data_IF_385265869984
#
_entry.id   IF_385265869984
#
_cell.length_a   1.000
_cell.length_b   1.000
_cell.length_c   1.000
_cell.angle_alpha   90.00
_cell.angle_beta   90.00
_cell.angle_gamma   90.00
#
_symmetry.space_group_name_H-M   'P 1'
#
loop_
_entity.id
_entity.type
_entity.pdbx_description
1 polymer ?
#
# COMPACT_ATOMS: atom_id res chain seq x y z
N UNK A 1 9.07 -3.05 -32.85
CA UNK A 1 9.88 -3.07 -30.85
C UNK A 1 10.88 -4.61 -31.68
N UNK A 2 11.95 -4.45 -30.74
CA UNK A 2 12.66 -5.32 -30.90
C UNK A 2 12.41 -6.72 -30.29
N UNK A 3 12.13 -8.01 -31.15
CA UNK A 3 11.33 -9.24 -30.86
C UNK A 3 12.18 -9.96 -29.85
N UNK A 4 13.42 -9.73 -29.74
CA UNK A 4 14.50 -10.23 -28.79
C UNK A 4 14.80 -9.74 -27.46
N UNK A 5 14.62 -8.80 -26.77
CA UNK A 5 13.91 -8.46 -25.48
C UNK A 5 13.10 -9.17 -24.80
N UNK A 6 13.23 -10.54 -24.92
CA UNK A 6 12.50 -11.11 -23.71
C UNK A 6 12.97 -11.68 -22.16
N UNK A 7 13.54 -10.89 -21.00
CA UNK A 7 14.12 -11.19 -20.42
C UNK A 7 13.37 -12.12 -19.15
N UNK A 8 13.72 -13.04 -18.22
CA UNK A 8 13.36 -13.83 -17.35
C UNK A 8 12.93 -12.98 -16.18
N UNK A 9 11.62 -13.05 -16.10
CA UNK A 9 10.81 -12.16 -14.78
C UNK A 9 11.04 -12.85 -13.55
N UNK A 10 11.19 -12.53 -12.56
CA UNK A 10 11.00 -13.22 -11.19
C UNK A 10 9.84 -12.60 -10.27
N UNK A 11 8.57 -13.27 -10.09
CA UNK A 11 7.30 -13.17 -9.78
C UNK A 11 7.54 -13.69 -8.35
N UNK A 12 7.69 -12.44 -7.25
CA UNK A 12 7.54 -12.80 -5.36
C UNK A 12 5.94 -12.72 -5.18
N UNK A 13 5.52 -13.56 -4.57
CA UNK A 13 4.27 -14.08 -3.88
C UNK A 13 4.58 -14.25 -2.51
N UNK A 14 4.28 -13.17 -1.42
CA UNK A 14 4.16 -12.69 -0.01
C UNK A 14 2.72 -13.51 0.29
N UNK A 15 2.63 -14.83 0.81
CA UNK A 15 1.17 -15.29 1.33
C UNK A 15 0.99 -15.25 2.85
N UNK A 16 0.59 -15.08 3.44
CA UNK A 16 -0.47 -15.69 5.19
C UNK A 16 -1.67 -16.09 5.02
N UNK A 17 -2.16 -16.99 5.32
CA UNK A 17 -3.31 -17.67 5.45
C UNK A 17 -4.40 -17.32 4.09
N UNK A 18 -4.14 -17.57 2.83
CA UNK A 18 -4.28 -16.76 1.46
C UNK A 18 -5.35 -18.34 1.50
N UNK A 19 -4.99 -19.48 1.56
CA UNK A 19 -5.63 -20.69 1.08
C UNK A 19 -7.02 -20.79 0.13
N UNK A 20 -7.78 -19.73 0.49
CA UNK A 20 -8.92 -19.18 -0.43
C UNK A 20 -8.75 -18.39 -1.27
N UNK A 21 -7.80 -18.01 -2.12
CA UNK A 21 -7.24 -17.00 -2.96
C UNK A 21 -5.99 -17.27 -3.64
N UNK A 22 -5.06 -18.19 -2.96
CA UNK A 22 -3.46 -18.20 -3.46
C UNK A 22 -4.05 -19.29 -4.54
N UNK A 23 -4.80 -20.08 -5.15
CA UNK A 23 -5.18 -20.90 -6.44
C UNK A 23 -5.56 -19.78 -7.34
N UNK A 24 -6.13 -18.61 -7.35
CA UNK A 24 -6.40 -17.70 -8.21
C UNK A 24 -5.26 -16.91 -8.71
N UNK A 25 -4.20 -16.91 -7.78
CA UNK A 25 -3.34 -15.93 -7.90
C UNK A 25 -2.10 -17.05 -8.47
N UNK A 26 -2.02 -18.41 -8.45
CA UNK A 26 -1.05 -18.54 -8.98
C UNK A 26 -1.86 -19.05 -10.63
N UNK A 27 -3.13 -19.31 -10.54
CA UNK A 27 -3.87 -19.81 -11.79
C UNK A 27 -3.32 -18.40 -12.67
N UNK A 28 -3.11 -17.45 -12.52
CA UNK A 28 -3.61 -16.04 -13.03
C UNK A 28 -1.75 -15.26 -13.73
N UNK A 29 -0.86 -16.20 -12.98
CA UNK A 29 0.21 -16.16 -13.55
C UNK A 29 0.91 -17.09 -14.58
N UNK A 30 0.17 -18.31 -13.75
CA UNK A 30 0.32 -19.37 -15.56
C UNK A 30 -0.34 -19.34 -16.72
N UNK A 31 -1.78 -17.91 -16.30
CA UNK A 31 -1.97 -17.80 -17.83
C UNK A 31 -1.65 -17.03 -18.70
N UNK A 32 -0.01 -15.58 -17.78
CA UNK A 32 0.34 -15.43 -19.02
C UNK A 32 0.05 -15.13 -20.02
N UNK A 33 0.51 -14.41 -21.19
CA UNK A 33 0.78 -14.36 -22.66
C UNK A 33 2.77 -14.62 -22.75
N UNK A 34 3.15 -14.06 -21.39
CA UNK A 34 4.64 -13.61 -21.51
C UNK A 34 5.12 -14.58 -21.03
N UNK A 35 5.77 -16.25 -21.64
CA UNK A 35 5.95 -17.32 -20.88
C UNK A 35 7.65 -17.28 -19.92
N UNK A 36 8.54 -16.08 -20.00
CA UNK A 36 9.95 -16.06 -19.72
C UNK A 36 9.32 -15.49 -18.32
N UNK A 37 9.22 -16.72 -16.88
CA UNK A 37 8.94 -16.17 -15.58
C UNK A 37 9.40 -17.15 -14.97
N UNK A 38 9.67 -16.96 -13.83
CA UNK A 38 9.52 -17.66 -12.45
C UNK A 38 8.40 -17.35 -10.99
N UNK A 39 8.02 -17.67 -10.55
CA UNK A 39 7.66 -17.55 -9.22
C UNK A 39 7.84 -18.10 -7.96
N UNK A 40 8.04 -16.77 -7.14
CA UNK A 40 8.48 -17.30 -5.59
C UNK A 40 7.93 -17.18 -4.63
N UNK A 41 6.63 -17.83 -4.18
CA UNK A 41 5.86 -18.31 -3.10
C UNK A 41 6.29 -18.21 -1.89
N UNK A 42 6.39 -17.40 -0.80
CA UNK A 42 7.06 -17.32 0.26
C UNK A 42 5.69 -17.18 1.27
N UNK A 43 5.82 -18.56 1.56
CA UNK A 43 4.44 -18.66 2.82
C UNK A 43 5.18 -18.33 4.23
N UNK A 44 4.30 -17.25 4.90
CA UNK A 44 5.13 -16.65 6.30
C UNK A 44 3.83 -17.17 7.58
N UNK A 45 4.24 -18.94 7.08
CA UNK A 45 4.22 -19.48 8.53
C UNK A 45 2.08 -20.05 8.48
N UNK A 46 1.80 -20.23 7.11
CA UNK A 46 0.32 -20.23 7.39
C UNK A 46 0.01 -21.10 8.27
N UNK A 47 -1.47 -21.25 8.35
CA UNK A 47 -2.25 -22.40 9.31
C UNK A 47 -3.04 -23.31 8.71
N UNK A 48 -3.99 -22.30 7.98
CA UNK A 48 -4.66 -23.15 6.28
C UNK A 48 -4.06 -24.07 5.57
N UNK A 49 -4.56 -24.26 4.47
CA UNK A 49 -4.65 -24.98 3.13
C UNK A 49 -3.51 -24.23 2.30
N UNK A 50 -3.27 -22.83 2.50
CA UNK A 50 -2.24 -22.16 1.56
C UNK A 50 -1.12 -23.11 0.78
N UNK A 51 -0.11 -23.74 2.32
CA UNK A 51 0.81 -24.36 1.77
C UNK A 51 0.69 -25.52 0.73
N UNK A 52 -0.26 -26.33 1.26
CA UNK A 52 -0.65 -27.29 0.21
C UNK A 52 -1.27 -27.47 -0.95
N UNK A 53 -1.89 -25.85 -1.11
CA UNK A 53 -2.44 -25.09 -2.67
C UNK A 53 -1.75 -25.67 -3.47
N UNK A 54 -0.65 -24.64 -2.46
CA UNK A 54 0.98 -24.39 -3.55
C UNK A 54 1.54 -25.25 -4.22
N UNK A 55 1.44 -26.20 -3.65
CA UNK A 55 2.39 -27.61 -3.33
C UNK A 55 1.58 -28.53 -4.70
N UNK A 56 0.41 -28.52 -4.78
CA UNK A 56 -0.28 -29.11 -5.66
C UNK A 56 -0.34 -28.48 -7.36
N UNK A 57 0.48 -27.32 -7.65
CA UNK A 57 0.73 -26.85 -8.53
C UNK A 57 2.50 -27.73 -8.89
N UNK A 58 2.40 -28.46 -9.80
CA UNK A 58 3.17 -29.02 -10.56
C UNK A 58 4.29 -28.34 -11.67
N UNK A 59 4.26 -27.22 -11.89
CA UNK A 59 4.71 -26.42 -12.78
C UNK A 59 6.07 -26.06 -12.35
N UNK A 60 7.34 -26.54 -12.97
CA UNK A 60 8.65 -26.26 -12.47
C UNK A 60 9.04 -25.00 -12.08
N UNK A 61 8.77 -23.86 -12.62
CA UNK A 61 8.93 -22.77 -12.70
C UNK A 61 8.27 -21.72 -11.69
N UNK A 62 7.41 -22.45 -10.65
CA UNK A 62 6.83 -22.05 -9.55
C UNK A 62 7.40 -22.82 -7.97
N UNK A 63 8.61 -21.99 -6.95
CA UNK A 63 8.73 -22.27 -6.24
C UNK A 63 8.32 -22.35 -4.66
N UNK A 64 7.71 -22.65 -3.96
CA UNK A 64 7.48 -22.66 -2.48
C UNK A 64 8.79 -22.57 -1.59
N UNK A 65 8.85 -21.22 -0.79
CA UNK A 65 9.66 -21.38 0.63
C UNK A 65 8.69 -21.15 1.68
N UNK A 66 9.24 -21.88 2.97
CA UNK A 66 8.29 -21.53 3.93
C UNK A 66 8.89 -20.91 5.43
N UNK A 67 7.93 -19.79 5.92
CA UNK A 67 8.78 -19.66 6.69
C UNK A 67 8.06 -19.38 7.98
N UNK A 68 8.88 -19.21 9.69
CA UNK A 68 7.99 -19.06 10.19
C UNK A 68 6.88 -18.05 10.45
N UNK A 69 5.85 -17.34 11.46
CA UNK A 69 4.80 -16.40 10.92
C UNK A 69 5.96 -15.27 11.31
N UNK A 70 6.32 -13.79 10.82
CA UNK A 70 6.66 -12.62 11.19
C UNK A 70 5.58 -11.79 11.63
N UNK A 71 4.96 -11.77 10.67
CA UNK A 71 3.61 -10.83 11.43
C UNK A 71 3.79 -9.61 10.41
N UNK A 72 2.39 -9.22 9.95
CA UNK A 72 2.26 -7.82 9.43
C UNK A 72 3.29 -6.84 9.50
N UNK A 73 4.15 -6.52 11.07
CA UNK A 73 4.73 -5.40 10.91
C UNK A 73 6.53 -5.80 10.71
N UNK A 74 6.74 -7.60 10.28
CA UNK A 74 8.11 -7.54 9.76
C UNK A 74 7.74 -7.76 8.14
N UNK A 75 6.49 -7.26 7.06
CA UNK A 75 6.38 -7.79 5.94
C UNK A 75 7.18 -7.44 5.39
N UNK A 76 8.27 -6.20 5.37
CA UNK A 76 9.61 -6.19 4.65
C UNK A 76 10.46 -6.99 4.47
N UNK A 77 10.30 -7.52 5.63
CA UNK A 77 11.51 -8.61 5.81
C UNK A 77 11.23 -10.07 4.86
N UNK A 78 9.96 -10.37 4.91
CA UNK A 78 9.29 -11.40 3.95
C UNK A 78 9.40 -11.17 2.30
N UNK A 79 9.23 -9.73 1.85
CA UNK A 79 9.11 -9.12 1.18
C UNK A 79 11.26 -9.48 0.38
N UNK A 80 12.25 -8.71 1.36
CA UNK A 80 13.85 -8.82 1.22
C UNK A 80 14.02 -10.51 1.02
N UNK A 81 13.46 -11.67 1.60
CA UNK A 81 13.88 -12.97 1.94
C UNK A 81 13.22 -12.99 -0.11
N UNK A 82 12.28 -13.26 -0.21
CA UNK A 82 11.75 -12.97 -1.73
C UNK A 82 13.07 -12.85 -2.44
N UNK A 83 13.34 -11.35 -2.45
CA UNK A 83 13.84 -10.73 -2.97
C UNK A 83 15.52 -11.44 -3.38
N UNK A 84 15.69 -11.76 -2.43
CA UNK A 84 17.05 -12.43 -2.08
C UNK A 84 16.91 -13.82 -2.75
N UNK A 85 16.08 -14.58 -3.02
CA UNK A 85 15.52 -15.61 -4.03
C UNK A 85 15.85 -15.45 -5.42
N UNK A 86 14.75 -14.50 -5.71
CA UNK A 86 14.85 -13.86 -6.60
C UNK A 86 16.32 -13.40 -7.22
N UNK A 87 16.75 -14.31 -8.30
CA UNK A 87 17.85 -13.58 -9.23
C UNK A 87 17.86 -13.15 -10.38
N UNK A 88 16.33 -12.54 -11.10
CA UNK A 88 16.47 -12.48 -12.52
C UNK A 88 16.69 -10.77 -12.16
N UNK A 89 16.88 -9.90 -13.35
CA UNK A 89 16.82 -8.75 -13.52
C UNK A 89 15.63 -7.70 -13.47
N UNK A 90 14.31 -8.46 -13.45
CA UNK A 90 13.17 -7.84 -13.37
C UNK A 90 12.05 -8.62 -12.22
N UNK A 91 11.71 -7.69 -11.59
CA UNK A 91 10.92 -8.12 -10.25
C UNK A 91 9.50 -8.12 -9.96
N UNK A 92 8.75 -8.39 -10.06
CA UNK A 92 6.85 -8.47 -10.66
C UNK A 92 6.59 -8.69 -8.40
N UNK A 93 5.96 -8.46 -8.44
CA UNK A 93 5.41 -8.36 -6.73
C UNK A 93 3.40 -8.58 -7.64
N UNK A 94 3.45 -9.89 -6.61
CA UNK A 94 2.31 -10.72 -6.67
C UNK A 94 1.44 -11.26 -5.10
N UNK A 95 0.98 -10.40 -4.46
CA UNK A 95 0.52 -10.71 -3.43
C UNK A 95 -0.64 -12.06 -3.48
N UNK A 96 -0.56 -12.80 -2.34
CA UNK A 96 -1.36 -14.17 -2.67
C UNK A 96 -2.63 -13.78 -2.28
N UNK A 97 -3.30 -13.05 -2.19
CA UNK A 97 -4.56 -12.66 -2.34
C UNK A 97 -5.03 -12.21 -3.54
N UNK A 98 -4.17 -11.94 -4.22
CA UNK A 98 -4.46 -10.77 -5.39
C UNK A 98 -4.30 -11.68 -6.65
N UNK A 99 -4.42 -11.09 -7.97
CA UNK A 99 -4.40 -12.24 -9.17
C UNK A 99 -4.17 -10.59 -10.72
N UNK A 100 -3.76 -11.30 -11.61
CA UNK A 100 -3.37 -10.73 -12.34
C UNK A 100 -4.30 -10.37 -13.97
N UNK A 101 -3.95 -10.06 -14.63
CA UNK A 101 -4.86 -9.95 -16.40
C UNK A 101 -3.81 -10.37 -16.97
N UNK A 102 -3.92 -11.57 -18.27
CA UNK A 102 -2.85 -12.38 -19.10
C UNK A 102 -2.08 -11.22 -19.63
N UNK A 103 -2.51 -10.26 -20.05
CA UNK A 103 -1.03 -9.80 -21.21
C UNK A 103 -0.55 -8.63 -20.03
N UNK A 104 -0.33 -8.59 -18.54
CA UNK A 104 0.16 -7.52 -17.58
C UNK A 104 2.03 -7.93 -17.98
N UNK A 105 2.47 -9.13 -18.06
CA UNK A 105 4.07 -8.93 -18.19
C UNK A 105 3.93 -8.74 -19.74
N UNK A 106 3.94 -9.23 -20.56
CA UNK A 106 4.10 -8.46 -21.95
C UNK A 106 3.57 -6.97 -22.18
N UNK A 107 2.71 -6.45 -21.70
CA UNK A 107 2.38 -4.93 -21.52
C UNK A 107 3.70 -4.39 -20.78
N UNK A 108 4.60 -4.69 -20.04
CA UNK A 108 4.50 -3.80 -19.09
C UNK A 108 6.50 -3.98 -19.50
N UNK A 109 6.79 -5.45 -19.58
CA UNK A 109 8.54 -5.39 -19.86
C UNK A 109 9.13 -4.87 -21.12
N UNK A 110 8.60 -4.43 -21.98
CA UNK A 110 9.03 -3.40 -22.39
C UNK A 110 9.24 -2.08 -22.74
N UNK A 111 8.47 -1.39 -21.49
CA UNK A 111 9.01 -0.44 -20.88
C UNK A 111 10.58 -0.14 -20.30
N UNK A 112 11.42 -1.27 -19.63
CA UNK A 112 12.24 -1.35 -19.51
C UNK A 112 13.65 -1.72 -20.59
N UNK A 113 13.56 -1.24 -21.68
CA UNK A 113 14.64 -1.29 -23.13
C UNK A 113 14.68 -0.02 -22.96
N UNK A 114 14.08 1.34 -22.65
CA UNK A 114 14.77 2.80 -21.87
C UNK A 114 15.39 2.28 -20.47
N UNK A 115 16.88 2.00 -20.22
CA UNK A 115 17.38 2.09 -19.01
C UNK A 115 17.41 2.92 -17.65
N UNK A 116 16.86 4.03 -18.04
CA UNK A 116 16.54 4.44 -16.83
C UNK A 116 14.91 4.42 -16.51
N UNK A 117 14.31 3.63 -17.32
CA UNK A 117 12.55 3.25 -16.06
C UNK A 117 13.29 2.23 -15.11
N UNK A 118 13.32 2.39 -13.87
CA UNK A 118 13.17 1.82 -12.99
C UNK A 118 12.32 0.62 -12.27
N UNK A 119 10.99 1.47 -12.94
CA UNK A 119 9.64 0.86 -12.22
C UNK A 119 8.72 0.95 -13.05
N UNK A 120 7.89 -0.33 -13.37
CA UNK A 120 6.62 0.07 -14.54
C UNK A 120 5.17 -0.37 -13.66
N UNK A 121 4.12 0.30 -13.93
CA UNK A 121 3.26 0.12 -13.58
C UNK A 121 1.83 0.24 -14.16
N UNK A 122 0.17 -0.39 -13.57
CA UNK A 122 -0.38 0.46 -14.29
C UNK A 122 -1.79 0.25 -13.45
N UNK A 123 -2.94 0.35 -13.86
CA UNK A 123 -4.52 0.53 -12.96
C UNK A 123 -4.61 -0.74 -12.05
N UNK A 124 -4.94 -0.63 -11.13
CA UNK A 124 -5.75 -1.84 -10.08
C UNK A 124 -6.97 -1.40 -10.72
N UNK A 125 -7.62 -2.78 -11.02
CA UNK A 125 -8.80 -2.63 -10.24
C UNK A 125 -8.79 -3.24 -9.18
N UNK A 126 -9.84 -3.37 -8.22
CA UNK A 126 -10.63 -3.78 -6.90
C UNK A 126 -12.04 -4.51 -7.38
N UNK A 127 -11.46 -6.02 -6.70
CA UNK A 127 -12.57 -6.90 -6.34
C UNK A 127 -12.88 -7.37 -4.90
N UNK A 128 -14.06 -7.86 -5.13
CA UNK A 128 -14.63 -8.34 -4.01
C UNK A 128 -14.02 -9.67 -3.35
N UNK A 129 -14.23 -10.57 -2.54
CA UNK A 129 -13.86 -11.66 -1.87
C UNK A 129 -14.08 -13.02 -3.48
N UNK A 130 -14.73 -12.96 -4.04
CA UNK A 130 -15.13 -13.61 -5.04
C UNK A 130 -14.27 -13.77 -6.48
N UNK A 131 -14.06 -12.55 -6.48
CA UNK A 131 -12.70 -11.98 -7.46
C UNK A 131 -13.94 -11.40 -8.62
N UNK A 132 -15.36 -10.52 -8.02
CA UNK A 132 -15.99 -9.62 -9.19
C UNK A 132 -15.63 -8.41 -8.95
N UNK A 133 -15.73 -7.93 -10.53
CA UNK A 133 -14.64 -6.19 -10.34
C UNK A 133 -15.75 -5.60 -9.43
N UNK A 134 -15.25 -4.48 -8.71
CA UNK A 134 -16.23 -3.68 -8.27
C UNK A 134 -16.45 -2.37 -8.91
N UNK A 135 -17.91 -2.08 -9.34
CA UNK A 135 -18.47 -0.97 -10.10
C UNK A 135 -17.37 0.48 -9.80
N UNK A 136 -17.47 0.68 -8.77
CA UNK A 136 -16.46 1.57 -8.22
C UNK A 136 -14.93 1.72 -8.75
N UNK A 137 -14.05 2.45 -9.13
CA UNK A 137 -12.64 2.43 -9.77
C UNK A 137 -12.06 2.67 -8.20
N UNK A 138 -10.66 2.12 -8.42
CA UNK A 138 -9.94 2.02 -6.66
C UNK A 138 -9.54 3.31 -6.37
N UNK A 139 -9.38 3.54 -5.06
CA UNK A 139 -8.65 4.79 -4.39
C UNK A 139 -7.58 5.37 -4.94
N UNK A 140 -6.22 4.64 -5.74
CA UNK A 140 -5.70 4.71 -6.35
C UNK A 140 -5.70 5.25 -7.69
N UNK A 141 -6.73 4.97 -8.70
CA UNK A 141 -7.12 5.34 -9.83
C UNK A 141 -7.42 6.15 -9.83
N UNK A 142 -8.42 6.90 -8.85
CA UNK A 142 -9.07 8.26 -8.82
C UNK A 142 -8.16 8.94 -8.17
N UNK A 143 -7.11 8.78 -7.87
CA UNK A 143 -6.00 10.06 -7.03
C UNK A 143 -5.43 10.03 -8.51
N UNK A 144 -5.15 9.63 -9.67
CA UNK A 144 -4.07 9.32 -10.68
C UNK A 144 -4.52 10.12 -11.74
N UNK A 145 -6.48 10.23 -11.77
CA UNK A 145 -7.14 11.36 -12.63
C UNK A 145 -7.13 12.55 -12.64
N UNK A 146 -6.35 13.16 -13.84
CA UNK A 146 -5.41 14.34 -14.10
C UNK A 146 -4.72 14.81 -13.61
N UNK A 147 -3.88 13.78 -13.19
CA UNK A 147 -1.79 13.78 -12.81
C UNK A 147 -1.54 14.04 -14.17
N UNK A 148 -0.38 14.52 -14.28
CA UNK A 148 0.69 15.48 -15.55
C UNK A 148 0.98 14.01 -15.74
N UNK A 149 1.62 13.95 -17.31
CA UNK A 149 2.78 12.65 -17.92
C UNK A 149 4.00 12.80 -16.64
N UNK A 150 4.67 13.95 -16.38
CA UNK A 150 5.86 14.26 -15.57
C UNK A 150 5.72 13.73 -13.85
N UNK A 151 4.67 13.64 -13.32
CA UNK A 151 4.19 12.26 -12.16
C UNK A 151 3.86 11.47 -12.52
N UNK A 152 3.44 10.60 -13.40
CA UNK A 152 2.97 9.96 -13.42
C UNK A 152 4.21 8.71 -14.00
N UNK A 153 4.90 9.21 -15.28
CA UNK A 153 6.39 8.59 -15.03
C UNK A 153 7.77 9.01 -14.83
N UNK A 154 7.35 9.60 -13.76
CA UNK A 154 8.60 10.34 -12.71
C UNK A 154 9.11 10.76 -13.44
N UNK A 155 8.94 11.69 -15.25
CA UNK A 155 9.95 12.41 -15.47
C UNK A 155 9.74 14.16 -15.67
N UNK A 156 10.63 15.17 -14.93
CA UNK A 156 11.77 14.55 -15.03
C UNK A 156 12.12 13.69 -13.02
N UNK A 157 12.95 13.07 -13.01
CA UNK A 157 13.22 12.35 -11.81
C UNK A 157 12.89 13.05 -10.43
N UNK A 158 12.19 12.41 -9.63
CA UNK A 158 11.54 13.27 -8.19
C UNK A 158 10.42 13.81 -8.42
N UNK A 159 9.38 13.89 -9.56
CA UNK A 159 8.66 14.28 -10.17
C UNK A 159 7.21 13.71 -9.07
N UNK A 160 7.06 12.49 -9.15
CA UNK A 160 6.43 11.30 -8.25
C UNK A 160 6.81 11.69 -6.69
N UNK A 161 7.91 11.83 -6.50
CA UNK A 161 8.50 12.05 -5.07
C UNK A 161 7.45 13.13 -4.86
N UNK A 162 8.01 14.30 -5.17
CA UNK A 162 7.47 15.45 -4.81
C UNK A 162 5.41 15.51 -4.56
N UNK A 163 4.83 14.76 -6.12
CA UNK A 163 3.81 14.69 -5.72
C UNK A 163 2.90 13.81 -4.41
N UNK A 164 4.17 12.27 -4.48
CA UNK A 164 3.54 11.75 -3.02
C UNK A 164 3.48 12.81 -1.37
N UNK A 165 4.32 13.36 -1.27
CA UNK A 165 5.32 14.13 -0.07
C UNK A 165 3.89 14.97 0.29
N UNK A 166 3.37 16.12 -0.88
CA UNK A 166 1.86 16.36 -0.81
C UNK A 166 0.51 16.24 -1.04
N UNK A 167 0.45 14.52 -1.69
CA UNK A 167 -0.65 13.82 -1.22
C UNK A 167 -0.59 13.06 -0.34
N UNK A 168 -0.54 13.58 1.40
CA UNK A 168 -0.49 12.73 2.73
C UNK A 168 0.20 11.92 2.41
N UNK A 169 1.06 11.08 2.23
CA UNK A 169 1.18 9.75 2.39
C UNK A 169 0.37 8.75 1.40
N UNK A 170 -0.13 9.12 0.47
CA UNK A 170 -0.87 8.17 -0.52
C UNK A 170 -0.09 7.70 -1.46
N UNK A 171 0.31 6.67 -1.75
CA UNK A 171 1.01 5.82 -2.80
C UNK A 171 0.26 6.10 -3.79
N UNK A 172 0.99 6.28 -5.14
CA UNK A 172 0.51 6.69 -6.69
C UNK A 172 0.31 4.72 -7.30
N UNK A 173 1.23 4.14 -6.60
CA UNK A 173 1.13 2.76 -7.31
C UNK A 173 0.67 2.18 -6.43
N UNK A 174 0.05 0.35 -6.72
CA UNK A 174 -0.96 -0.84 -6.05
C UNK A 174 0.56 -1.85 -6.03
N UNK A 175 1.23 -2.50 -5.21
CA UNK A 175 2.01 -3.52 -5.30
C UNK A 175 1.60 -4.76 -6.27
N UNK A 176 0.75 -5.04 -6.47
CA UNK A 176 0.35 -6.09 -7.15
C UNK A 176 0.09 -5.79 -8.89
N UNK A 177 0.39 -4.20 -9.13
CA UNK A 177 0.61 -3.99 -10.68
C UNK A 177 1.88 -3.37 -11.11
N UNK A 178 3.02 -3.62 -10.45
CA UNK A 178 4.01 -3.32 -10.82
C UNK A 178 5.32 -4.57 -11.36
N UNK A 179 6.18 -4.08 -12.16
CA UNK A 179 7.50 -4.80 -12.00
C UNK A 179 8.71 -3.44 -11.79
N UNK A 180 9.40 -4.17 -11.35
CA UNK A 180 10.56 -2.97 -10.97
C UNK A 180 12.37 -4.08 -11.49
N UNK A 181 13.27 -2.86 -11.91
CA UNK A 181 14.43 -3.21 -12.51
C UNK A 181 15.15 -3.29 -11.21
N UNK A 182 15.97 -4.67 -11.06
CA UNK A 182 16.60 -5.62 -9.80
C UNK A 182 17.53 -4.72 -9.29
N UNK A 183 18.75 -4.18 -10.02
CA UNK A 183 19.82 -3.17 -9.93
C UNK A 183 18.82 -1.51 -9.57
N UNK A 184 17.48 -1.37 -9.49
CA UNK A 184 16.81 -0.09 -8.34
C UNK A 184 16.96 -0.65 -7.31
N UNK A 185 16.27 -2.01 -7.29
CA UNK A 185 15.99 -2.17 -5.60
C UNK A 185 17.17 -2.62 -5.18
N UNK A 186 18.34 -2.51 -5.35
CA UNK A 186 19.49 -2.98 -4.43
C UNK A 186 20.00 -1.84 -4.63
N UNK A 187 19.90 -0.85 -5.44
CA UNK A 187 20.42 0.61 -4.94
C UNK A 187 19.46 1.29 -3.81
N UNK A 188 18.08 1.39 -4.04
CA UNK A 188 17.35 1.92 -2.83
C UNK A 188 17.26 0.77 -1.53
N UNK A 189 18.27 -0.54 -1.27
CA UNK A 189 18.27 -1.27 -0.22
C UNK A 189 17.47 -2.52 -0.15
N UNK A 190 16.87 -2.50 -1.25
CA UNK A 190 15.68 -3.49 -1.00
C UNK A 190 13.82 -2.96 -0.56
N UNK A 191 13.10 -3.71 -0.05
CA UNK A 191 11.92 -3.19 0.98
C UNK A 191 12.24 -2.44 1.86
N UNK A 192 11.53 -1.54 2.13
CA UNK A 192 11.91 -0.46 3.18
C UNK A 192 11.24 -1.17 4.72
N UNK A 193 11.86 -1.42 5.72
CA UNK A 193 11.15 -1.65 6.75
C UNK A 193 11.13 -0.49 7.32
N UNK A 194 9.82 -0.02 7.65
CA UNK A 194 9.75 1.10 8.99
C UNK A 194 9.27 0.56 10.29
N UNK A 195 9.88 0.74 11.61
CA UNK A 195 9.09 0.32 12.09
C UNK A 195 7.86 0.52 13.18
N UNK A 196 6.75 -1.00 13.03
CA UNK A 196 5.57 -0.22 13.12
C UNK A 196 4.62 -0.49 12.05
N UNK A 197 5.01 -0.11 10.92
CA UNK A 197 4.31 0.00 9.70
C UNK A 197 4.12 -1.29 8.63
N UNK A 198 2.53 -1.74 8.82
CA UNK A 198 2.45 -3.29 8.38
C UNK A 198 2.85 -2.91 6.45
N UNK A 199 3.66 -1.62 6.44
CA UNK A 199 3.64 -1.68 4.53
C UNK A 199 5.20 -1.91 3.97
N UNK A 200 5.48 -1.81 3.08
CA UNK A 200 6.61 -1.62 2.48
C UNK A 200 6.48 -1.15 0.97
N UNK A 201 5.34 -1.05 0.74
CA UNK A 201 5.04 0.16 -0.73
C UNK A 201 5.38 1.39 -0.98
N UNK A 202 4.80 2.01 0.06
CA UNK A 202 5.03 3.71 0.19
C UNK A 202 6.07 3.86 0.87
N UNK A 203 7.13 3.73 1.42
CA UNK A 203 8.62 3.55 1.62
C UNK A 203 9.59 3.34 0.69
N UNK A 204 8.89 2.05 0.25
CA UNK A 204 10.28 1.82 -1.16
C UNK A 204 9.89 2.19 -2.61
N UNK A 205 8.38 2.20 -3.15
CA UNK A 205 8.13 3.26 -4.00
C UNK A 205 8.89 4.89 -3.62
N UNK A 206 8.98 5.74 -2.46
CA UNK A 206 9.23 7.04 -2.15
C UNK A 206 11.29 6.53 -2.68
N UNK A 207 11.60 5.74 -2.18
CA UNK A 207 13.33 5.41 -2.86
C UNK A 207 13.41 5.21 -3.86
N UNK A 208 12.27 4.54 -4.57
CA UNK A 208 12.43 4.26 -6.04
C UNK A 208 12.75 5.32 -6.82
N UNK A 209 11.20 6.36 -7.04
CA UNK A 209 11.57 7.63 -7.51
C UNK A 209 12.18 8.57 -7.47
N UNK A 210 13.76 8.14 -6.36
CA UNK A 210 14.60 9.37 -6.81
C UNK A 210 15.72 8.49 -7.39
N UNK A 211 16.04 7.36 -7.80
CA UNK A 211 16.16 6.81 -8.57
C UNK A 211 16.14 6.75 -10.11
N UNK A 212 15.23 6.87 -10.51
CA UNK A 212 15.02 6.48 -12.13
C UNK A 212 13.64 6.85 -12.48
N UNK A 213 13.61 6.71 -14.06
CA UNK A 213 12.02 7.31 -14.23
C UNK A 213 11.18 5.77 -14.06
N UNK A 214 9.83 6.17 -14.00
CA UNK A 214 8.66 5.57 -14.18
C UNK A 214 8.19 4.89 -15.04
N UNK A 215 7.41 3.93 -15.71
CA UNK A 215 6.38 3.71 -16.93
C UNK A 215 5.00 3.48 -16.44
N UNK A 216 3.98 4.07 -16.79
CA UNK A 216 2.40 4.08 -16.54
C UNK A 216 2.07 3.62 -17.92
N UNK A 217 0.91 2.65 -17.78
CA UNK A 217 -0.04 2.10 -18.71
C UNK A 217 -0.84 2.53 -18.08
N UNK A 218 -2.24 3.28 -18.72
CA UNK A 218 -3.69 3.08 -18.34
C UNK A 218 -4.44 1.65 -18.26
N UNK A 219 -3.94 0.61 -18.25
CA UNK A 219 -4.94 -0.57 -18.68
C UNK A 219 -4.90 -1.01 -17.36
N UNK A 220 -5.25 -2.02 -17.28
CA UNK A 220 -5.34 -2.76 -15.35
C UNK A 220 -4.28 -3.83 -15.67
N UNK A 221 -3.54 -3.75 -14.63
CA UNK A 221 -2.83 -4.60 -14.39
C UNK A 221 -2.76 -5.33 -13.53
N UNK A 222 -3.40 -5.15 -12.41
CA UNK A 222 -3.51 -6.13 -11.11
C UNK A 222 -5.06 -5.94 -10.44
N UNK A 223 -5.49 -7.31 -10.25
CA UNK A 223 -6.86 -6.98 -9.85
C UNK A 223 -6.58 -7.17 -7.92
N UNK A 224 -7.25 -6.57 -7.00
CA UNK A 224 -6.49 -6.24 -5.94
C UNK A 224 -7.66 -6.60 -5.07
N UNK A 225 -7.67 -7.76 -4.32
CA UNK A 225 -8.98 -8.07 -3.10
C UNK A 225 -9.37 -7.68 -2.38
N UNK A 226 -10.51 -7.52 -1.88
CA UNK A 226 -11.38 -6.65 -0.58
C UNK A 226 -11.78 -7.63 -0.33
N UNK A 227 -11.08 -7.57 0.75
CA UNK A 227 -11.51 -8.98 2.60
C UNK A 227 -11.52 -8.46 3.59
N UNK A 228 -12.34 -9.00 4.59
CA UNK A 228 -12.18 -8.46 5.95
C UNK A 228 -10.68 -8.82 6.72
N UNK A 229 -9.53 -9.67 6.11
CA UNK A 229 -8.12 -10.07 6.46
C UNK A 229 -7.41 -9.26 5.74
N UNK A 230 -7.77 -8.25 5.16
CA UNK A 230 -6.70 -7.16 4.51
C UNK A 230 -5.97 -6.53 5.52
N UNK A 231 -4.66 -6.36 5.53
CA UNK A 231 -3.91 -5.76 6.41
C UNK A 231 -3.98 -4.34 6.81
N UNK A 232 -4.43 -3.55 5.27
CA UNK A 232 -4.64 -2.61 4.70
C UNK A 232 -6.25 -1.70 6.47
N UNK A 233 -6.92 -2.85 6.01
CA UNK A 233 -8.36 -2.79 6.57
C UNK A 233 -7.73 -2.74 7.87
N UNK A 234 -7.45 -3.86 8.44
CA UNK A 234 -7.20 -3.87 9.76
C UNK A 234 -6.25 -3.12 11.10
N UNK A 235 -5.06 -2.74 9.76
CA UNK A 235 -4.29 -1.72 10.50
C UNK A 235 -4.12 0.22 10.11
N UNK A 236 -5.47 0.28 9.26
CA UNK A 236 -6.05 1.97 8.47
C UNK A 236 -4.85 2.86 9.62
N UNK A 237 -4.87 2.76 10.76
CA UNK A 237 -5.06 3.86 11.81
C UNK A 237 -3.75 4.16 12.21
N UNK A 238 -2.85 2.92 12.28
CA UNK A 238 -0.83 3.02 12.55
C UNK A 238 -0.56 3.08 11.10
N UNK A 239 -0.97 2.60 10.07
CA UNK A 239 -0.54 3.39 8.94
C UNK A 239 -0.54 4.63 8.45
N UNK A 240 -1.84 5.27 8.82
CA UNK A 240 -1.67 6.63 8.77
C UNK A 240 -0.85 7.69 9.62
N UNK A 241 -0.67 7.01 10.75
CA UNK A 241 0.49 7.71 11.59
C UNK A 241 2.13 7.35 10.92
N UNK A 242 2.19 6.00 10.91
CA UNK A 242 3.81 5.82 10.21
C UNK A 242 4.08 6.38 9.01
N UNK A 243 3.38 6.21 8.54
CA UNK A 243 3.25 7.53 6.97
C UNK A 243 3.76 8.53 7.06
N UNK A 244 3.03 9.04 7.95
CA UNK A 244 3.41 10.52 8.19
C UNK A 244 4.61 10.73 8.80
N UNK A 245 4.74 10.05 9.63
CA UNK A 245 6.26 10.23 10.00
C UNK A 245 7.19 10.02 9.31
N UNK A 246 7.16 8.47 8.61
CA UNK A 246 8.24 8.32 7.28
C UNK A 246 8.39 9.64 6.26
N UNK A 247 7.01 10.10 6.09
CA UNK A 247 7.49 11.59 5.14
C UNK A 247 8.12 12.28 5.53
N UNK A 248 7.92 12.42 6.93
CA UNK A 248 9.22 13.54 7.67
C UNK A 248 10.10 13.43 7.92
N UNK A 249 10.73 12.12 7.81
CA UNK A 249 11.86 11.20 8.13
C UNK A 249 12.81 11.49 6.76
N UNK A 250 11.82 10.85 5.70
CA UNK A 250 11.98 11.03 4.43
C UNK A 250 12.27 12.55 4.04
N UNK A 251 11.87 13.17 4.20
CA UNK A 251 12.09 14.91 3.95
C UNK A 251 13.49 15.09 4.23
N UNK A 252 13.76 15.05 5.92
CA UNK A 252 15.11 14.87 6.20
C UNK A 252 16.19 14.43 5.60
N UNK A 253 16.28 13.10 5.38
CA UNK A 253 17.00 12.55 4.85
C UNK A 253 18.00 12.76 3.14
N UNK A 254 16.59 12.90 2.42
CA UNK A 254 16.95 13.57 0.82
C UNK A 254 16.84 15.02 1.08
N UNK A 255 16.91 15.63 1.72
CA UNK A 255 16.75 17.17 1.89
C UNK A 255 16.96 17.85 0.39
N UNK A 256 18.96 17.65 0.22
CA UNK A 256 19.13 17.90 -0.98
C UNK A 256 18.97 17.15 -2.41
N UNK A 257 18.32 16.17 -2.62
CA UNK A 257 17.65 15.67 -3.52
C UNK A 257 16.06 15.72 -4.00
N UNK A 258 15.59 16.61 -2.70
CA UNK A 258 13.88 16.80 -3.53
C UNK A 258 13.69 18.45 -3.00
N UNK A 259 13.60 19.31 -4.34
CA UNK A 259 13.54 20.66 -4.37
C UNK A 259 12.44 20.41 -4.08
N UNK A 260 11.88 21.33 -2.97
CA UNK A 260 10.50 21.80 -2.40
C UNK A 260 10.51 23.50 -2.62
N UNK A 261 9.67 24.13 -2.84
CA UNK A 261 9.32 25.19 -2.23
C UNK A 261 8.57 25.61 -0.70
N UNK A 262 9.15 26.76 -0.65
CA UNK A 262 8.41 27.19 1.04
C UNK A 262 7.19 26.95 1.16
N UNK A 263 6.17 26.80 0.10
CA UNK A 263 4.68 26.84 0.25
C UNK A 263 5.07 25.19 0.48
N UNK A 264 5.70 24.22 -0.44
CA UNK A 264 5.06 22.89 -0.20
C UNK A 264 5.57 22.36 0.81
N UNK A 265 7.02 22.74 1.53
CA UNK A 265 7.30 22.36 3.10
C UNK A 265 6.35 22.81 4.41
N UNK A 266 5.81 24.18 3.86
CA UNK A 266 4.60 24.32 4.93
C UNK A 266 3.59 23.60 4.46
N UNK A 267 3.09 23.17 3.39
CA UNK A 267 1.96 22.07 3.32
C UNK A 267 1.60 20.48 3.77
N UNK A 268 3.20 20.13 3.29
CA UNK A 268 3.53 18.67 4.14
C UNK A 268 3.71 19.19 5.45
N UNK A 269 3.78 19.48 6.10
CA UNK A 269 3.62 20.07 7.61
C UNK A 269 2.50 20.28 8.04
N UNK A 270 1.72 21.01 7.38
CA UNK A 270 0.14 21.13 7.62
C UNK A 270 -0.84 19.83 7.44
N UNK A 271 -0.08 19.55 6.91
CA UNK A 271 -0.75 17.85 6.15
C UNK A 271 -0.52 16.58 7.39
N UNK A 272 0.98 16.91 8.36
CA UNK A 272 1.07 16.18 8.86
C UNK A 272 0.11 16.31 10.13
N UNK A 273 0.24 17.85 10.80
CA UNK A 273 -0.36 18.20 12.04
C UNK A 273 -2.42 17.87 11.75
N UNK A 274 -2.59 17.75 10.54
CA UNK A 274 -4.14 17.60 9.96
C UNK A 274 -4.26 15.91 10.22
N UNK A 275 -3.40 15.39 10.08
CA UNK A 275 -3.10 13.91 10.31
C UNK A 275 -3.13 13.39 11.41
N UNK A 276 -2.28 14.19 11.98
CA UNK A 276 -1.80 13.73 13.49
C UNK A 276 -3.76 14.28 14.61
N UNK A 277 -3.68 15.61 14.07
CA UNK A 277 -5.55 16.01 14.76
C UNK A 277 -6.13 15.15 14.62
N UNK A 278 -6.67 14.31 13.18
CA UNK A 278 -7.81 13.61 12.79
C UNK A 278 -7.47 12.45 13.85
N UNK A 279 -6.10 11.44 14.05
CA UNK A 279 -5.65 10.98 14.98
C UNK A 279 -6.12 10.69 16.09
N UNK A 280 -5.63 11.88 16.51
CA UNK A 280 -6.65 12.37 18.00
C UNK A 280 -8.12 12.40 18.25
N UNK A 281 -8.80 12.66 17.18
CA UNK A 281 -10.00 12.83 17.34
C UNK A 281 -10.83 11.30 17.03
N UNK A 282 -10.32 10.26 15.93
CA UNK A 282 -10.01 8.83 16.05
C UNK A 282 -10.28 8.57 17.15
N UNK A 283 -9.14 8.77 18.35
CA UNK A 283 -8.92 8.27 19.48
C UNK A 283 -10.28 8.70 20.38
N UNK A 284 -10.42 9.80 20.75
CA UNK A 284 -11.03 10.22 21.72
C UNK A 284 -12.31 9.47 21.37
N UNK A 285 -12.91 9.86 20.06
CA UNK A 285 -13.99 8.67 19.59
C UNK A 285 -14.23 7.40 20.35
N UNK A 286 -13.22 6.56 19.81
CA UNK A 286 -12.88 4.99 20.27
C UNK A 286 -13.33 5.58 22.41
N UNK A 287 -12.57 6.14 23.01
CA UNK A 287 -12.42 6.29 24.16
C UNK A 287 -13.59 6.18 24.58
N UNK A 288 -14.50 7.59 24.39
CA UNK A 288 -16.10 8.10 23.93
C UNK A 288 -16.92 6.42 23.92
N UNK A 289 -17.16 5.52 23.18
CA UNK A 289 -17.29 4.07 23.05
C UNK A 289 -17.06 3.57 24.71
N UNK A 290 -15.90 3.47 24.90
CA UNK A 290 -15.23 2.18 26.19
C UNK A 290 -15.74 3.06 27.01
N UNK A 291 -16.87 4.53 27.13
CA UNK A 291 -17.24 5.20 28.58
C UNK A 291 -15.69 5.89 29.26
N UNK A 292 -14.53 5.55 28.56
CA UNK A 292 -13.09 6.40 29.41
C UNK A 292 -13.65 7.70 29.24
N UNK A 293 -14.26 8.46 29.65
CA UNK A 293 -14.51 9.91 29.56
C UNK A 293 -13.40 10.70 29.29
N UNK A 294 -12.53 10.77 30.69
CA UNK A 294 -11.28 11.89 30.86
C UNK A 294 -10.07 11.63 29.91
N UNK A 295 -10.02 10.26 29.18
CA UNK A 295 -8.97 10.20 28.65
C UNK A 295 -9.38 10.66 26.95
N UNK A 296 -11.10 10.39 26.53
CA UNK A 296 -11.09 10.98 25.70
C UNK A 296 -11.09 12.55 25.63
N UNK A 297 -11.40 12.67 26.68
CA UNK A 297 -11.23 14.42 26.70
C UNK A 297 -9.78 15.10 26.20
N UNK A 298 -8.73 14.49 26.71
CA UNK A 298 -6.79 14.30 26.62
C UNK A 298 -7.09 14.52 25.05
N UNK A 299 -8.00 13.68 24.43
CA UNK A 299 -7.69 13.31 22.50
C UNK A 299 -8.28 14.85 22.12
N UNK A 300 -9.88 15.12 22.33
CA UNK A 300 -10.56 16.24 21.95
C UNK A 300 -10.12 17.47 22.11
N UNK A 301 -9.13 17.80 23.07
CA UNK A 301 -8.88 18.55 23.69
C UNK A 301 -7.57 19.18 22.34
N UNK A 302 -6.55 18.11 22.34
CA UNK A 302 -5.40 18.05 21.16
C UNK A 302 -6.22 18.25 20.17
N UNK A 303 -7.22 17.93 19.20
CA UNK A 303 -7.66 17.77 18.43
C UNK A 303 -8.10 19.12 18.19
N UNK A 304 -8.71 20.21 18.93
CA UNK A 304 -9.03 21.33 18.94
C UNK A 304 -8.33 21.93 18.48
N UNK A 305 -7.23 21.53 18.38
CA UNK A 305 -5.76 22.73 17.80
C UNK A 305 -6.16 22.73 16.50
N UNK A 306 -6.86 21.64 15.41
CA UNK A 306 -6.68 21.41 14.59
C UNK A 306 -6.67 22.91 13.35
N UNK A 307 -6.34 23.25 12.02
CA UNK A 307 -6.29 24.55 11.43
C UNK A 307 -7.68 24.36 10.43
N UNK A 308 -8.53 22.95 10.54
CA UNK A 308 -9.40 23.11 9.54
C UNK A 308 -10.43 22.19 10.67
N UNK A 309 -11.55 23.99 10.25
CA UNK A 309 -12.58 24.42 11.24
C UNK A 309 -13.84 23.12 11.76
N UNK A 310 -14.25 22.19 10.49
CA UNK A 310 -15.15 21.04 10.87
C UNK A 310 -14.75 19.94 11.50
N UNK A 311 -12.90 19.98 11.44
CA UNK A 311 -12.12 19.25 12.74
C UNK A 311 -12.42 19.72 14.20
N UNK A 312 -12.26 20.81 14.23
CA UNK A 312 -12.65 21.57 15.91
C UNK A 312 -13.98 21.56 16.21
N UNK A 313 -14.93 21.89 15.26
CA UNK A 313 -16.19 21.79 15.77
C UNK A 313 -16.62 20.06 15.90
N UNK A 314 -16.31 19.38 15.08
CA UNK A 314 -16.23 18.37 15.57
C UNK A 314 -15.51 17.51 17.36
N UNK A 315 -14.25 18.29 17.30
CA UNK A 315 -13.18 18.34 18.56
C UNK A 315 -13.75 19.01 20.14
N UNK A 316 -14.90 19.98 19.68
CA UNK A 316 -15.55 20.67 20.62
C UNK A 316 -16.78 19.71 21.31
N UNK A 317 -17.54 19.14 19.91
CA UNK A 317 -18.67 18.51 20.67
C UNK A 317 -18.47 16.83 21.14
N UNK A 318 -17.22 16.38 20.58
CA UNK A 318 -16.63 15.55 21.67
C UNK A 318 -16.15 15.75 23.24
N UNK A 319 -15.30 16.92 23.11
CA UNK A 319 -15.08 17.32 24.51
C UNK A 319 -16.49 17.62 25.00
N UNK A 320 -17.10 18.00 25.16
CA UNK A 320 -18.64 18.44 25.20
C UNK A 320 -19.43 17.13 25.73
N UNK A 321 -19.54 15.95 24.96
CA UNK A 321 -19.92 14.66 24.94
C UNK A 321 -19.46 14.23 26.23
N UNK A 322 -18.45 14.22 26.29
CA UNK A 322 -16.92 13.70 27.50
C UNK A 322 -17.42 13.90 28.29
N UNK A 323 -17.76 14.97 28.71
CA UNK A 323 -18.01 15.75 30.39
C UNK A 323 -19.66 15.59 30.38
N UNK A 324 -20.53 15.17 29.82
CA UNK A 324 -22.08 15.00 29.81
C UNK A 324 -22.35 13.63 29.89
N UNK A 325 -20.73 12.88 30.19
CA UNK A 325 -20.97 11.27 29.80
C UNK A 325 -21.94 10.93 28.93
N UNK A 326 -21.88 11.31 27.62
CA UNK A 326 -23.12 11.06 26.66
C UNK A 326 -22.03 10.23 25.30
N UNK A 327 -22.56 9.36 24.94
CA UNK A 327 -22.24 8.64 23.24
C UNK A 327 -23.00 8.88 22.26
N UNK A 328 -23.34 9.34 21.61
CA UNK A 328 -24.18 9.51 20.38
C UNK A 328 -24.38 8.83 19.17
N UNK A 329 -23.14 7.57 19.22
CA UNK A 329 -22.41 7.14 18.01
C UNK A 329 -23.66 5.97 17.53
N UNK A 330 -24.29 5.03 18.62
CA UNK A 330 -25.47 4.38 18.24
C UNK A 330 -26.83 5.65 17.51
N UNK A 331 -27.07 6.70 17.85
CA UNK A 331 -27.41 7.45 16.82
C UNK A 331 -27.34 7.92 15.55
N UNK A 332 -26.40 7.79 15.56
CA UNK A 332 -25.20 8.35 14.31
C UNK A 332 -25.26 6.96 13.48
N UNK A 333 -25.22 5.95 13.97
CA UNK A 333 -25.96 4.81 13.35
C UNK A 333 -27.25 4.86 12.56
N UNK A 334 -28.06 4.90 13.23
CA UNK A 334 -29.30 4.99 12.77
C UNK A 334 -29.62 5.78 11.97
N UNK A 335 -28.55 7.33 11.66
CA UNK A 335 -28.54 7.72 10.05
C UNK A 335 -27.45 7.89 9.26
N UNK A 336 -26.65 6.55 9.24
CA UNK A 336 -25.99 5.86 7.95
C UNK A 336 -25.01 6.39 7.83
N UNK A 337 -24.62 7.29 9.14
CA UNK A 337 -23.33 7.85 9.30
C UNK A 337 -22.11 7.22 9.85
N UNK A 338 -22.44 6.50 10.73
CA UNK A 338 -21.27 5.98 11.50
C UNK A 338 -20.21 5.17 10.56
N UNK A 339 -19.12 5.61 11.51
CA UNK A 339 -17.92 4.91 10.05
C UNK A 339 -17.61 3.73 11.05
N UNK A 340 -18.22 2.41 10.54
CA UNK A 340 -18.15 1.32 10.67
C UNK A 340 -16.26 0.83 11.69
N UNK A 341 -15.43 1.42 11.03
CA UNK A 341 -13.96 1.45 10.90
C UNK A 341 -13.22 1.37 12.79
N UNK A 342 -14.59 1.93 13.48
CA UNK A 342 -14.42 2.47 15.14
C UNK A 342 -14.81 1.28 15.86
N UNK A 343 -15.34 0.36 15.52
CA UNK A 343 -15.84 -1.19 16.18
C UNK A 343 -15.19 -2.39 16.16
N UNK A 344 -14.44 -2.89 14.66
CA UNK A 344 -13.75 -3.84 14.58
C UNK A 344 -12.38 -3.55 15.40
N UNK A 345 -11.81 -2.46 16.00
CA UNK A 345 -11.01 -2.46 17.11
C UNK A 345 -11.36 -2.79 18.48
N UNK A 346 -12.51 -2.83 18.99
CA UNK A 346 -13.12 -3.25 20.07
C UNK A 346 -13.00 -4.69 20.61
N UNK A 347 -12.93 -5.42 19.64
CA UNK A 347 -13.15 -6.92 19.77
C UNK A 347 -11.93 -7.59 19.83
N UNK A 348 -10.31 -7.37 20.42
CA UNK A 348 -9.76 -8.39 20.05
C UNK A 348 -8.67 -7.30 21.48
#
# INVERSE_FOLDING_TARGET
MDSTFRPLVSIITPTYNHGRFIGACIESVLKQTYSNWEQIVIDDGSSDSTADIVFGFHDPRIRLERQPNRGPFELAQTYNRALALAQQEFIAILEGDDFWPPNKLVTLIPAFVDPEVVLAYGEPADVDARGTEQRAKSHTTRMRKGLSHSVLFNDPVGSATRYMLLAEGRSLIAPSTIIIRRSAMEKSGGFHYVAGLPLTDYPTFMELSLIGKFYYSPETMGYRRRHENSITVGHARTIHEKVSNFTIDFLERHRDKVELSRSERQQIEENWWDAEYKLHFSEGRFLLLQKKWFEARIHFRATSKSKNLMVRVAAYAGFLLSWLHMNIEPLMKLGGRADLRVQRNSEV
#
